data_IF_512097615774
#
_entry.id   IF_512097615774
#
_cell.length_a   1.000
_cell.length_b   1.000
_cell.length_c   1.000
_cell.angle_alpha   90.00
_cell.angle_beta   90.00
_cell.angle_gamma   90.00
#
_symmetry.space_group_name_H-M   'P 1'
#
loop_
_entity.id
_entity.type
_entity.pdbx_description
1 polymer ?
#
# COMPACT_ATOMS: atom_id res chain seq x y z
N UNK A 1 52.89 -29.31 -16.78
CA UNK A 1 51.34 -28.49 -16.57
C UNK A 1 51.61 -26.78 -16.39
N UNK A 2 52.39 -26.32 -15.75
CA UNK A 2 53.06 -24.81 -15.44
C UNK A 2 53.15 -24.23 -16.76
N UNK A 3 54.05 -25.04 -17.36
CA UNK A 3 54.90 -24.40 -18.87
C UNK A 3 53.56 -24.16 -19.62
N UNK A 4 52.55 -25.17 -20.08
CA UNK A 4 51.98 -24.84 -20.85
C UNK A 4 50.68 -23.53 -20.39
N UNK A 5 50.35 -23.64 -19.23
CA UNK A 5 49.44 -22.09 -18.44
C UNK A 5 50.57 -21.14 -19.38
N UNK A 6 51.89 -20.92 -18.67
CA UNK A 6 52.54 -19.90 -18.86
C UNK A 6 52.60 -19.26 -20.46
N UNK A 7 53.01 -20.09 -21.16
CA UNK A 7 52.69 -20.12 -22.57
C UNK A 7 51.49 -19.39 -23.22
N UNK A 8 50.37 -20.31 -22.37
CA UNK A 8 49.29 -20.28 -22.92
C UNK A 8 48.71 -18.38 -22.65
N UNK A 9 49.14 -17.72 -20.83
CA UNK A 9 48.93 -16.23 -20.66
C UNK A 9 49.61 -15.38 -21.58
N UNK A 10 51.33 -15.77 -22.14
CA UNK A 10 51.42 -15.42 -23.38
C UNK A 10 51.51 -14.58 -24.30
N UNK A 11 50.50 -15.90 -24.73
CA UNK A 11 50.10 -15.79 -26.22
C UNK A 11 48.79 -14.95 -25.82
N UNK A 12 48.03 -14.64 -24.90
CA UNK A 12 46.59 -13.88 -24.56
C UNK A 12 47.10 -12.50 -24.30
N UNK A 13 48.53 -12.00 -23.92
CA UNK A 13 48.79 -11.05 -23.28
C UNK A 13 49.30 -10.49 -25.01
N UNK A 14 49.78 -11.65 -25.84
CA UNK A 14 50.24 -11.11 -27.19
C UNK A 14 48.96 -10.29 -28.07
N UNK A 15 47.74 -10.59 -27.95
CA UNK A 15 46.90 -10.92 -28.67
C UNK A 15 45.60 -10.24 -28.01
N UNK A 16 45.89 -8.77 -27.05
CA UNK A 16 45.18 -8.45 -25.95
C UNK A 16 43.80 -7.73 -26.64
N UNK A 17 43.87 -7.12 -27.81
CA UNK A 17 43.05 -6.42 -28.29
C UNK A 17 41.43 -7.43 -28.61
N UNK A 18 42.16 -9.19 -29.61
CA UNK A 18 40.89 -9.99 -29.76
C UNK A 18 40.88 -11.20 -28.97
N UNK A 19 41.61 -11.09 -27.79
CA UNK A 19 41.16 -11.91 -26.20
C UNK A 19 40.42 -11.11 -25.49
N UNK A 20 40.36 -9.44 -25.45
CA UNK A 20 39.59 -8.05 -24.54
C UNK A 20 37.96 -8.56 -25.27
N UNK A 21 38.00 -8.57 -26.80
CA UNK A 21 36.53 -8.53 -27.61
C UNK A 21 36.00 -10.09 -27.32
N UNK A 22 36.52 -10.90 -27.08
CA UNK A 22 35.89 -12.62 -26.87
C UNK A 22 35.66 -12.58 -25.60
N UNK A 23 36.45 -12.29 -24.00
CA UNK A 23 35.98 -12.44 -23.24
C UNK A 23 35.06 -11.09 -22.78
N UNK A 24 34.41 -9.70 -23.45
CA UNK A 24 33.85 -9.05 -23.16
C UNK A 24 32.04 -9.54 -24.27
N UNK A 25 32.56 -10.84 -25.32
CA UNK A 25 31.04 -10.90 -26.06
C UNK A 25 30.64 -11.97 -24.93
N UNK A 26 31.27 -13.10 -24.24
CA UNK A 26 31.27 -14.21 -23.67
C UNK A 26 30.86 -13.26 -22.15
N UNK A 27 30.91 -12.51 -21.56
CA UNK A 27 31.00 -11.78 -20.47
C UNK A 27 29.42 -11.29 -20.40
N UNK A 28 29.62 -10.46 -21.11
CA UNK A 28 28.09 -9.75 -22.12
C UNK A 28 26.92 -10.91 -22.17
N UNK A 29 27.05 -12.30 -22.89
CA UNK A 29 26.08 -13.03 -22.81
C UNK A 29 26.02 -13.84 -21.58
N UNK A 30 26.67 -13.79 -20.50
CA UNK A 30 26.64 -14.71 -18.87
C UNK A 30 25.49 -13.46 -18.45
N UNK A 31 26.44 -12.02 -18.44
CA UNK A 31 25.70 -11.39 -18.19
C UNK A 31 24.03 -11.02 -17.90
N UNK A 32 23.54 -11.16 -19.80
CA UNK A 32 22.40 -10.90 -20.40
C UNK A 32 21.43 -12.41 -19.11
N UNK A 33 22.12 -13.26 -19.73
CA UNK A 33 21.42 -14.45 -19.32
C UNK A 33 21.10 -14.65 -17.43
N UNK A 34 22.16 -13.97 -16.63
CA UNK A 34 22.34 -14.41 -15.32
C UNK A 34 21.38 -13.24 -15.01
N UNK A 35 21.46 -12.28 -15.70
CA UNK A 35 20.38 -10.92 -15.08
C UNK A 35 19.00 -11.05 -15.70
N UNK A 36 18.69 -11.80 -16.76
CA UNK A 36 17.42 -11.82 -17.13
C UNK A 36 16.58 -12.97 -16.10
N UNK A 37 17.61 -14.01 -15.51
CA UNK A 37 17.21 -14.84 -14.48
C UNK A 37 17.33 -14.22 -13.09
N UNK A 38 17.96 -13.46 -12.92
CA UNK A 38 17.94 -12.49 -11.82
C UNK A 38 16.49 -11.86 -11.59
N UNK A 39 16.43 -10.92 -12.67
CA UNK A 39 14.85 -9.97 -12.71
C UNK A 39 13.55 -11.04 -12.49
N UNK A 40 13.66 -12.04 -13.18
CA UNK A 40 12.61 -13.23 -13.30
C UNK A 40 12.73 -13.40 -11.32
N UNK A 41 13.52 -14.25 -11.21
CA UNK A 41 13.25 -14.44 -9.67
C UNK A 41 12.75 -13.53 -8.87
N UNK A 42 13.05 -12.04 -8.88
CA UNK A 42 13.21 -10.95 -7.74
C UNK A 42 11.73 -10.84 -8.41
N UNK A 43 10.88 -10.48 -9.71
CA UNK A 43 9.13 -10.49 -9.63
C UNK A 43 8.56 -11.54 -9.28
N UNK A 44 9.11 -12.82 -9.09
CA UNK A 44 8.18 -13.99 -8.99
C UNK A 44 8.34 -13.52 -7.21
N UNK A 45 9.90 -13.65 -6.37
CA UNK A 45 9.67 -13.64 -5.38
C UNK A 45 8.46 -11.90 -4.70
N UNK A 46 8.69 -10.89 -5.78
CA UNK A 46 8.27 -9.66 -5.34
C UNK A 46 6.12 -10.62 -5.27
N UNK A 47 6.22 -10.86 -6.58
CA UNK A 47 4.40 -11.64 -6.24
C UNK A 47 4.34 -12.37 -4.93
N UNK A 48 5.20 -13.29 -4.93
CA UNK A 48 4.71 -14.01 -3.53
C UNK A 48 5.03 -13.55 -2.17
N UNK A 49 5.78 -12.63 -2.31
CA UNK A 49 5.74 -11.77 -0.97
C UNK A 49 5.10 -10.63 -0.40
N UNK A 50 4.08 -10.74 -1.42
CA UNK A 50 3.21 -9.33 -1.11
C UNK A 50 2.18 -9.33 -0.39
N UNK A 51 1.72 -11.25 -0.22
CA UNK A 51 0.62 -11.19 0.56
C UNK A 51 0.94 -12.40 1.27
N UNK A 52 0.70 -13.24 2.56
CA UNK A 52 0.76 -14.26 3.49
C UNK A 52 -0.35 -14.06 4.01
N UNK A 53 -0.44 -15.80 4.70
CA UNK A 53 -1.34 -16.13 5.53
C UNK A 53 -3.41 -15.72 4.67
N UNK A 54 -3.07 -15.57 3.81
CA UNK A 54 -4.34 -15.62 3.27
C UNK A 54 -4.83 -17.22 2.56
N UNK A 55 -5.91 -17.59 2.82
CA UNK A 55 -5.85 -18.60 2.08
C UNK A 55 -6.99 -18.32 0.68
N UNK A 56 -7.57 -17.45 0.72
CA UNK A 56 -8.90 -17.36 0.01
C UNK A 56 -9.22 -15.76 -0.57
N UNK A 57 -9.46 -14.91 -1.40
CA UNK A 57 -10.07 -13.78 -1.90
C UNK A 57 -11.34 -14.07 -1.84
N UNK A 58 -12.18 -13.58 -1.65
CA UNK A 58 -13.49 -13.26 -2.57
C UNK A 58 -14.14 -11.86 -3.06
N UNK A 59 -14.26 -11.93 -4.06
CA UNK A 59 -14.46 -11.17 -5.01
C UNK A 59 -16.05 -10.88 -5.54
N UNK A 60 -16.77 -9.96 -6.20
CA UNK A 60 -17.77 -10.22 -6.97
C UNK A 60 -17.08 -10.92 -8.52
N UNK A 61 -18.76 -11.37 -9.03
CA UNK A 61 -18.17 -12.30 -10.16
C UNK A 61 -17.24 -11.38 -11.26
N UNK A 62 -16.35 -12.05 -11.59
CA UNK A 62 -15.47 -11.51 -12.67
C UNK A 62 -14.29 -12.59 -12.50
N UNK A 63 -12.72 -11.82 -13.81
CA UNK A 63 -11.76 -12.60 -13.77
C UNK A 63 -11.00 -13.14 -12.52
N UNK A 64 -10.74 -14.01 -11.81
CA UNK A 64 -9.92 -14.14 -10.81
C UNK A 64 -8.85 -13.11 -10.73
N UNK A 65 -7.90 -13.45 -12.11
CA UNK A 65 -6.47 -12.62 -12.17
C UNK A 65 -7.19 -11.12 -11.51
N UNK A 66 -7.95 -10.74 -12.45
CA UNK A 66 -8.36 -9.22 -11.61
C UNK A 66 -8.77 -8.92 -10.25
N UNK A 67 -8.92 -9.72 -9.49
CA UNK A 67 -9.67 -10.07 -8.05
C UNK A 67 -8.31 -9.43 -7.77
N UNK A 68 -7.18 -10.53 -7.90
CA UNK A 68 -6.27 -10.71 -7.07
C UNK A 68 -5.06 -9.61 -7.51
N UNK A 69 -5.27 -8.83 -8.22
CA UNK A 69 -4.36 -7.63 -9.14
C UNK A 69 -5.01 -6.45 -8.39
N UNK A 70 -6.69 -6.26 -8.58
CA UNK A 70 -6.98 -4.89 -7.57
C UNK A 70 -6.60 -4.79 -5.98
N UNK A 71 -7.31 -6.04 -5.98
CA UNK A 71 -7.06 -6.47 -3.92
C UNK A 71 -5.55 -6.40 -3.37
N UNK A 72 -4.65 -7.10 -4.50
CA UNK A 72 -3.36 -7.03 -3.63
C UNK A 72 -2.17 -6.27 -3.86
N UNK A 73 -2.60 -5.99 -5.34
CA UNK A 73 -1.29 -4.95 -5.62
C UNK A 73 -2.28 -4.14 -6.25
N UNK A 74 -3.43 -3.50 -5.65
CA UNK A 74 -3.73 -2.02 -6.25
C UNK A 74 -4.26 -2.20 -8.35
N UNK A 75 -3.55 -2.61 -8.92
CA UNK A 75 -3.88 -3.14 -10.08
C UNK A 75 -5.24 -3.12 -11.00
N UNK A 76 -5.38 -1.82 -11.98
CA UNK A 76 -6.64 -2.23 -12.41
C UNK A 76 -8.22 -2.05 -11.29
N UNK A 77 -9.28 -2.35 -12.07
CA UNK A 77 -10.62 -1.82 -11.06
C UNK A 77 -10.91 -3.12 -10.52
N UNK A 78 -11.70 -2.87 -9.49
CA UNK A 78 -12.55 -3.68 -8.55
C UNK A 78 -13.40 -4.25 -9.63
N UNK A 79 -13.66 -5.42 -9.13
CA UNK A 79 -14.58 -6.36 -9.88
C UNK A 79 -15.73 -5.89 -9.63
N UNK A 80 -17.11 -5.11 -9.04
CA UNK A 80 -17.78 -5.27 -8.20
C UNK A 80 -18.18 -5.06 -7.20
N UNK A 81 -18.88 -5.02 -6.00
CA UNK A 81 -18.58 -5.30 -4.61
C UNK A 81 -19.47 -6.47 -4.18
N UNK A 82 -19.25 -7.24 -3.26
CA UNK A 82 -19.61 -8.19 -2.53
C UNK A 82 -20.72 -7.94 -1.41
N UNK A 83 -22.14 -8.51 -1.91
CA UNK A 83 -22.98 -7.45 -0.46
C UNK A 83 -22.15 -8.34 0.93
N UNK A 84 -22.96 -7.62 1.67
CA UNK A 84 -22.16 -7.72 3.23
C UNK A 84 -22.98 -9.11 3.64
N UNK A 85 -23.70 -9.38 3.56
CA UNK A 85 -24.57 -10.82 4.20
C UNK A 85 -23.67 -11.72 3.48
N UNK A 86 -22.98 -11.91 2.46
CA UNK A 86 -22.34 -12.84 1.79
C UNK A 86 -20.55 -13.33 2.26
N UNK A 87 -20.08 -11.87 3.18
CA UNK A 87 -19.30 -11.77 4.26
C UNK A 87 -19.68 -12.14 5.75
N UNK A 88 -20.55 -11.74 6.05
CA UNK A 88 -21.12 -12.24 7.40
C UNK A 88 -21.45 -13.53 7.52
N UNK A 89 -22.24 -14.48 6.22
CA UNK A 89 -22.08 -15.74 6.37
C UNK A 89 -20.37 -16.37 6.18
N UNK A 90 -19.64 -16.08 5.62
CA UNK A 90 -18.29 -16.54 5.77
C UNK A 90 -17.70 -15.97 7.14
N UNK A 91 -18.09 -15.03 7.97
CA UNK A 91 -17.50 -14.96 9.14
C UNK A 91 -17.81 -15.86 10.25
N UNK A 92 -19.09 -16.63 9.88
CA UNK A 92 -19.87 -17.52 11.11
C UNK A 92 -19.16 -18.74 10.71
N UNK A 93 -18.52 -18.96 9.63
CA UNK A 93 -18.45 -20.24 9.16
C UNK A 93 -16.97 -21.13 9.76
N UNK A 94 -17.36 -22.44 10.48
CA UNK A 94 -16.49 -22.88 10.94
C UNK A 94 -15.19 -22.93 10.75
N UNK A 95 -14.60 -23.30 9.45
CA UNK A 95 -13.90 -23.00 8.74
C UNK A 95 -12.79 -22.25 8.41
N UNK A 96 -13.38 -21.18 8.83
CA UNK A 96 -12.69 -19.48 8.69
C UNK A 96 -12.50 -18.93 9.95
N UNK A 97 -11.25 -18.49 10.08
CA UNK A 97 -10.52 -17.84 11.13
C UNK A 97 -10.23 -16.61 11.64
N UNK A 98 -10.91 -16.10 10.53
CA UNK A 98 -10.69 -14.45 10.75
C UNK A 98 -11.11 -13.79 9.29
N UNK A 99 -11.54 -12.95 9.05
CA UNK A 99 -12.04 -12.55 7.60
C UNK A 99 -11.67 -10.79 7.80
N UNK A 100 -11.73 -10.27 6.83
CA UNK A 100 -10.98 -8.72 6.49
C UNK A 100 -11.60 -8.41 5.47
N UNK A 101 -12.35 -7.00 5.81
CA UNK A 101 -13.18 -6.61 4.85
C UNK A 101 -12.46 -5.77 3.40
N UNK A 102 -12.56 -5.94 2.82
CA UNK A 102 -11.61 -4.83 1.80
C UNK A 102 -12.49 -4.16 0.50
N UNK A 103 -12.53 -3.06 0.66
CA UNK A 103 -13.69 -1.70 0.13
C UNK A 103 -12.53 -1.25 -1.01
N UNK A 104 -13.02 -1.25 -2.26
CA UNK A 104 -12.30 -0.24 -3.51
C UNK A 104 -13.38 0.47 -4.49
N UNK A 105 -12.45 1.31 -4.63
CA UNK A 105 -13.41 2.03 -5.77
C UNK A 105 -12.57 3.67 -5.92
N UNK A 106 -12.40 4.09 -5.00
CA UNK A 106 -11.95 5.90 -4.34
C UNK A 106 -10.11 5.78 -4.86
N UNK A 107 -9.97 7.31 -4.87
CA UNK A 107 -8.95 7.62 -4.83
C UNK A 107 -7.86 8.53 -4.39
N UNK A 108 -6.98 9.36 -4.29
CA UNK A 108 -6.62 10.46 -3.47
C UNK A 108 -5.10 10.51 -4.14
N UNK A 109 -5.38 11.49 -5.22
CA UNK A 109 -4.16 12.30 -6.01
C UNK A 109 -3.57 10.98 -6.70
N UNK A 110 -3.98 9.95 -7.07
CA UNK A 110 -3.63 9.07 -8.00
C UNK A 110 -3.17 7.61 -6.84
N UNK A 111 -3.62 8.06 -5.06
CA UNK A 111 -3.02 6.61 -4.58
C UNK A 111 -4.75 6.07 -4.40
N UNK A 112 -4.38 4.67 -3.90
CA UNK A 112 -5.75 4.28 -4.06
C UNK A 112 -6.28 4.27 -2.55
N UNK A 113 -7.39 4.09 -2.40
CA UNK A 113 -8.47 4.61 -1.24
C UNK A 113 -8.80 3.00 -1.15
N UNK A 114 -9.01 2.44 0.40
CA UNK A 114 -8.66 1.10 0.76
C UNK A 114 -9.64 1.41 1.91
N UNK A 115 -11.14 0.71 1.72
CA UNK A 115 -11.80 0.70 3.35
C UNK A 115 -11.93 -0.57 4.25
N UNK A 116 -11.43 -0.66 5.04
CA UNK A 116 -11.04 -2.01 5.96
C UNK A 116 -11.35 -1.84 7.56
N UNK A 117 -11.02 -2.45 8.02
CA UNK A 117 -11.43 -2.94 9.63
C UNK A 117 -10.04 -3.16 10.21
N UNK A 118 -9.72 -2.76 11.50
CA UNK A 118 -8.72 -2.92 12.35
C UNK A 118 -8.04 -4.42 12.30
N UNK A 119 -8.43 -5.42 11.64
CA UNK A 119 -8.47 -6.95 11.87
C UNK A 119 -6.78 -6.36 10.66
N UNK A 120 -7.23 -5.65 9.64
CA UNK A 120 -6.32 -5.93 8.70
C UNK A 120 -4.90 -5.54 8.94
N UNK A 121 -4.54 -4.52 10.23
CA UNK A 121 -3.12 -4.29 10.81
C UNK A 121 -2.95 -5.43 11.54
N UNK A 122 -3.93 -6.26 12.22
CA UNK A 122 -3.56 -7.53 13.01
C UNK A 122 -3.01 -8.44 12.46
N UNK A 123 -3.65 -8.73 11.26
CA UNK A 123 -3.74 -10.44 10.96
C UNK A 123 -2.95 -10.31 9.67
N UNK A 124 -3.01 -9.35 8.81
CA UNK A 124 -2.02 -8.97 7.18
C UNK A 124 -0.59 -9.58 7.42
N UNK A 125 -0.33 -10.39 6.84
CA UNK A 125 1.51 -10.68 6.86
C UNK A 125 1.92 -10.48 5.30
N UNK A 126 3.13 -9.35 5.39
CA UNK A 126 4.04 -9.94 3.77
C UNK A 126 5.69 -10.59 4.36
N UNK A 127 5.83 -10.50 3.05
CA UNK A 127 7.41 -11.03 2.66
C UNK A 127 7.51 -12.18 3.37
N UNK A 128 8.63 -12.69 4.62
CA UNK A 128 8.91 -13.79 5.48
C UNK A 128 7.62 -13.30 6.43
N UNK A 129 7.44 -13.15 7.05
CA UNK A 129 6.83 -12.31 8.46
C UNK A 129 6.62 -11.37 9.31
N UNK A 130 6.90 -10.28 7.80
CA UNK A 130 6.42 -8.91 8.02
C UNK A 130 4.79 -8.39 8.77
N UNK A 131 5.09 -7.95 9.58
CA UNK A 131 3.35 -7.08 10.01
C UNK A 131 3.69 -5.70 9.97
N UNK A 132 2.24 -5.03 9.98
CA UNK A 132 1.96 -4.56 9.67
C UNK A 132 2.15 -3.29 10.73
N UNK A 133 3.13 -2.26 11.04
CA UNK A 133 3.44 -1.45 12.13
C UNK A 133 2.98 -0.12 11.59
N UNK A 134 2.88 1.40 13.21
CA UNK A 134 3.31 2.20 12.36
C UNK A 134 4.74 2.88 12.90
N UNK A 135 4.79 3.95 11.92
CA UNK A 135 6.00 4.78 11.75
C UNK A 135 5.72 5.67 13.53
N UNK A 136 4.19 6.52 12.75
CA UNK A 136 3.57 7.59 14.01
C UNK A 136 2.21 7.27 13.79
N UNK A 137 1.37 7.45 15.45
CA UNK A 137 -0.12 7.26 14.98
C UNK A 137 -0.84 6.20 15.75
N UNK A 138 -1.93 5.91 14.87
CA UNK A 138 -2.58 4.71 15.51
C UNK A 138 -3.43 4.59 14.78
N UNK A 139 -4.08 3.03 14.34
CA UNK A 139 -5.09 2.33 14.09
C UNK A 139 -6.31 3.56 13.86
N UNK A 140 -7.00 3.86 12.74
CA UNK A 140 -8.06 4.65 12.34
C UNK A 140 -9.84 3.77 12.97
N UNK A 141 -10.10 4.58 13.56
CA UNK A 141 -11.79 3.81 14.52
C UNK A 141 -13.31 4.69 14.22
N UNK A 142 -12.64 5.81 13.57
CA UNK A 142 -13.68 6.45 13.42
C UNK A 142 -14.09 6.70 11.91
N UNK A 143 -14.96 7.39 11.53
CA UNK A 143 -15.51 7.63 9.79
C UNK A 143 -14.52 8.53 9.21
N UNK A 144 -14.25 9.76 10.07
CA UNK A 144 -13.36 10.96 9.62
C UNK A 144 -11.46 10.52 9.45
N UNK A 145 -11.85 9.28 10.29
CA UNK A 145 -10.18 8.86 10.55
C UNK A 145 -9.54 8.09 9.42
N UNK A 146 -8.08 8.51 8.71
CA UNK A 146 -7.77 7.92 8.16
C UNK A 146 -6.09 7.44 8.15
N UNK A 147 -5.66 6.30 7.63
CA UNK A 147 -4.39 5.97 8.26
C UNK A 147 -3.60 5.73 6.58
N UNK A 148 -2.49 6.24 5.87
CA UNK A 148 -1.51 6.34 5.08
C UNK A 148 -0.18 5.60 5.00
N UNK A 149 -0.10 4.72 3.90
CA UNK A 149 1.28 4.10 4.05
C UNK A 149 2.52 5.13 3.96
N UNK A 150 3.51 4.66 3.71
CA UNK A 150 5.09 5.56 3.71
C UNK A 150 4.68 6.29 2.66
N UNK A 151 4.85 5.18 1.42
CA UNK A 151 4.91 6.37 0.05
C UNK A 151 4.00 7.36 -0.02
N UNK A 152 3.04 7.09 0.37
CA UNK A 152 1.76 8.52 0.47
C UNK A 152 2.66 9.42 1.51
N UNK A 153 2.99 8.75 2.68
CA UNK A 153 3.62 10.15 3.54
C UNK A 153 4.84 11.03 3.12
N UNK A 154 5.34 10.27 2.46
CA UNK A 154 6.79 10.54 1.83
C UNK A 154 6.36 11.44 0.43
N UNK A 155 5.55 11.24 -0.62
CA UNK A 155 5.13 11.66 -1.66
C UNK A 155 4.62 13.17 -1.12
N UNK A 156 3.28 13.22 -0.68
CA UNK A 156 2.40 14.44 -0.20
C UNK A 156 3.22 15.15 0.67
N UNK A 157 4.38 14.52 1.08
CA UNK A 157 4.44 15.51 2.36
C UNK A 157 3.77 15.34 3.30
N UNK A 158 2.54 14.16 3.25
CA UNK A 158 1.51 14.21 4.92
C UNK A 158 2.19 14.06 6.19
N UNK A 159 1.33 14.67 7.24
CA UNK A 159 1.86 13.81 8.86
C UNK A 159 0.43 13.60 9.15
N UNK A 160 0.69 13.45 10.76
CA UNK A 160 -0.58 12.87 11.24
C UNK A 160 -1.02 14.03 11.65
N UNK A 161 -2.33 14.45 11.76
CA UNK A 161 -3.25 15.40 11.34
C UNK A 161 -3.50 16.50 10.07
N UNK A 162 -2.59 15.96 9.14
CA UNK A 162 -2.97 16.73 7.55
C UNK A 162 -4.56 15.90 6.88
N UNK A 163 -6.16 17.08 6.63
CA UNK A 163 -6.75 16.69 6.26
C UNK A 163 -6.39 16.42 4.85
N UNK A 164 -7.33 14.91 3.90
CA UNK A 164 -7.45 14.09 2.92
C UNK A 164 -9.16 14.14 3.04
N UNK A 165 -8.79 14.88 1.29
CA UNK A 165 -10.16 14.70 0.82
C UNK A 165 -9.94 13.40 -0.65
N UNK A 166 -11.32 12.60 -0.01
CA UNK A 166 -11.30 11.38 -1.25
C UNK A 166 -11.94 11.84 -2.75
N UNK A 167 -11.53 10.84 -3.40
CA UNK A 167 -12.42 11.44 -5.56
C UNK A 167 -12.40 9.54 -5.57
N UNK A 168 -13.85 9.80 -6.26
CA UNK A 168 -14.59 8.77 -6.47
C UNK A 168 -13.19 8.53 -8.13
N UNK A 169 -13.35 6.66 -7.90
CA UNK A 169 -12.39 6.54 -9.05
C UNK A 169 -10.97 6.68 -8.89
N UNK A 170 -10.02 6.03 -10.03
CA UNK A 170 -8.46 5.69 -10.08
C UNK A 170 -8.10 7.00 -10.91
N UNK A 171 -8.62 7.68 -11.72
CA UNK A 171 -8.33 8.49 -12.48
C UNK A 171 -8.68 10.50 -12.32
N UNK A 172 -8.17 11.03 -11.86
CA UNK A 172 -8.68 12.10 -11.82
C UNK A 172 -9.41 13.03 -12.89
N UNK A 173 -10.35 12.44 -13.06
CA UNK A 173 -10.99 13.25 -14.25
C UNK A 173 -12.36 13.27 -13.64
N UNK A 174 -12.47 14.83 -13.16
CA UNK A 174 -13.23 14.57 -12.20
C UNK A 174 -14.87 15.36 -12.32
N UNK A 175 -15.92 14.45 -11.83
CA UNK A 175 -17.41 14.87 -11.64
C UNK A 175 -18.11 14.70 -10.15
N UNK A 176 -17.20 14.56 -8.90
CA UNK A 176 -17.52 14.00 -7.85
C UNK A 176 -16.27 14.01 -7.00
N UNK A 177 -16.21 14.76 -6.17
CA UNK A 177 -15.67 15.02 -5.44
C UNK A 177 -16.18 14.92 -3.87
N UNK A 178 -15.32 14.41 -2.82
CA UNK A 178 -16.23 14.17 -1.39
C UNK A 178 -15.66 15.56 -0.49
N UNK A 179 -15.49 16.55 -1.14
CA UNK A 179 -15.44 17.77 -0.28
C UNK A 179 -16.13 18.35 1.19
N UNK A 180 -17.29 17.88 1.34
CA UNK A 180 -18.01 17.60 2.26
C UNK A 180 -17.71 16.47 3.67
N UNK A 181 -16.55 15.37 3.05
CA UNK A 181 -16.21 15.11 4.18
C UNK A 181 -14.63 14.60 4.70
N UNK A 182 -13.79 15.88 4.98
CA UNK A 182 -12.77 15.22 4.65
C UNK A 182 -12.01 14.65 5.65
N UNK A 183 -11.59 13.56 5.56
CA UNK A 183 -10.69 12.67 6.20
C UNK A 183 -9.43 13.10 6.99
N UNK A 184 -9.41 12.81 8.23
CA UNK A 184 -8.16 13.41 8.98
C UNK A 184 -6.67 12.30 8.77
N UNK A 185 -5.49 12.31 8.75
CA UNK A 185 -4.53 11.03 9.35
C UNK A 185 -4.53 11.26 10.24
N UNK A 186 -4.29 9.60 11.07
CA UNK A 186 -4.33 9.40 12.65
C UNK A 186 -3.41 8.69 12.39
N UNK A 187 -2.71 7.91 11.49
CA UNK A 187 -1.57 7.04 11.54
C UNK A 187 -0.72 6.96 10.25
N UNK A 188 0.35 6.64 10.37
CA UNK A 188 1.30 6.48 9.39
C UNK A 188 2.26 5.06 9.39
N UNK A 189 2.25 4.29 7.89
CA UNK A 189 2.30 2.94 8.35
C UNK A 189 4.23 2.89 8.56
N UNK A 190 4.58 1.64 8.97
CA UNK A 190 5.45 1.63 8.97
C UNK A 190 6.56 1.26 7.56
N UNK A 191 7.27 1.48 6.42
CA UNK A 191 7.64 1.16 5.02
C UNK A 191 7.79 -0.62 4.97
N UNK A 192 6.66 -0.99 4.24
CA UNK A 192 6.46 -2.57 3.43
C UNK A 192 7.32 -2.80 2.86
N UNK A 193 7.63 -1.92 2.07
CA UNK A 193 8.03 -1.92 0.74
C UNK A 193 7.01 -2.82 -0.63
N UNK A 194 5.68 -2.91 0.00
CA UNK A 194 4.89 -3.49 -0.90
C UNK A 194 3.71 -2.43 -1.18
N UNK A 195 3.00 -3.03 -2.23
CA UNK A 195 1.41 -1.86 -2.31
C UNK A 195 0.82 -1.63 -1.39
N UNK A 196 0.93 -1.88 -0.28
CA UNK A 196 0.52 -1.16 1.03
C UNK A 196 0.98 0.19 1.24
N UNK A 197 2.46 0.51 1.05
CA UNK A 197 3.35 1.19 0.94
C UNK A 197 2.25 2.94 0.24
N UNK A 198 1.70 2.25 -1.28
CA UNK A 198 1.20 3.40 -1.92
C UNK A 198 -0.14 3.06 -1.94
N UNK A 199 -1.05 3.16 -0.74
CA UNK A 199 -2.39 2.95 0.33
C UNK A 199 -3.03 3.79 1.02
N UNK A 200 -4.03 4.70 1.06
CA UNK A 200 -5.00 5.29 2.04
C UNK A 200 -5.80 4.44 2.45
N UNK A 201 -5.83 4.17 3.43
CA UNK A 201 -6.71 3.54 4.59
C UNK A 201 -7.74 3.77 5.04
N UNK A 202 -8.87 3.79 4.97
CA UNK A 202 -10.05 4.41 5.86
C UNK A 202 -10.93 3.26 6.63
N UNK A 203 -11.63 3.66 7.35
CA UNK A 203 -12.77 2.26 8.08
C UNK A 203 -13.62 2.42 7.00
N UNK A 204 -14.80 1.02 7.16
CA UNK A 204 -15.92 0.48 6.54
C UNK A 204 -17.16 1.84 6.33
N UNK A 205 -16.97 2.60 8.25
CA UNK A 205 -17.91 3.42 7.97
C UNK A 205 -17.86 4.44 7.54
N UNK A 206 -16.36 4.99 7.29
CA UNK A 206 -15.97 5.88 6.80
C UNK A 206 -16.26 6.37 5.01
N UNK A 207 -16.23 5.17 4.44
CA UNK A 207 -16.39 4.77 3.15
C UNK A 207 -18.10 4.96 2.86
N UNK A 208 -18.69 4.50 3.49
CA UNK A 208 -20.75 4.61 4.22
C UNK A 208 -21.13 5.83 4.29
N UNK A 209 -20.43 6.75 4.77
CA UNK A 209 -20.87 7.89 5.61
C UNK A 209 -20.47 9.17 4.04
N UNK A 210 -19.48 9.03 3.51
CA UNK A 210 -18.79 9.95 2.31
C UNK A 210 -19.99 9.01 1.31
N UNK A 211 -20.75 8.31 1.07
CA UNK A 211 -21.37 7.91 0.09
C UNK A 211 -22.92 7.59 0.18
N UNK A 212 -23.76 8.18 2.02
CA UNK A 212 -25.09 8.27 2.19
C UNK A 212 -25.83 9.82 1.55
N UNK A 213 -24.68 10.44 1.18
CA UNK A 213 -25.13 12.11 1.13
C UNK A 213 -24.91 12.01 -0.48
N UNK A 214 -24.51 10.96 -1.22
CA UNK A 214 -24.82 11.06 -2.64
C UNK A 214 -26.40 10.21 -2.85
N UNK A 215 -26.71 9.78 -1.94
CA UNK A 215 -28.10 8.62 -2.36
C UNK A 215 -29.47 9.36 -2.42
N UNK A 216 -29.68 10.20 -2.11
CA UNK A 216 -30.71 11.45 -2.36
C UNK A 216 -31.01 11.41 -3.73
N UNK A 217 -30.18 11.90 -4.60
CA UNK A 217 -30.50 12.42 -5.85
C UNK A 217 -30.52 11.37 -7.07
N UNK A 218 -30.26 9.83 -6.81
CA UNK A 218 -30.05 9.27 -7.73
C UNK A 218 -31.57 7.87 -7.61
N UNK A 219 -32.33 8.76 -6.98
CA UNK A 219 -33.50 7.30 -7.53
C UNK A 219 -35.03 8.08 -8.45
N UNK A 220 -34.39 9.25 -9.14
CA UNK A 220 -35.59 9.37 -9.94
C UNK A 220 -35.01 9.68 -11.35
N UNK A 221 -35.22 8.67 -11.63
CA UNK A 221 -34.44 8.38 -13.75
C UNK A 221 -35.16 6.97 -14.05
N UNK A 222 -36.43 6.89 -13.66
CA UNK A 222 -36.90 5.70 -14.80
C UNK A 222 -38.04 5.68 -15.30
N UNK A 223 -38.18 6.41 -16.36
CA UNK A 223 -40.05 6.55 -17.24
C UNK A 223 -39.45 6.98 -18.31
N UNK A 224 -39.08 6.50 -19.24
CA UNK A 224 -39.46 7.26 -20.67
C UNK A 224 -40.92 7.45 -20.78
N UNK A 225 -41.09 8.56 -21.41
CA UNK A 225 -42.41 8.37 -22.72
C UNK A 225 -42.05 9.31 -23.41
N UNK A 226 -42.37 9.47 -24.91
CA UNK A 226 -42.28 10.07 -25.93
C UNK A 226 -43.42 10.74 -26.10
N UNK A 227 -43.74 12.45 -26.09
CA UNK A 227 -44.28 13.07 -27.39
C UNK A 227 -44.18 14.71 -27.45
N UNK A 228 -44.30 14.90 -28.47
CA UNK A 228 -43.98 16.09 -29.23
C UNK A 228 -44.66 17.41 -28.12
N UNK A 229 -44.05 18.91 -28.28
CA UNK A 229 -44.86 19.97 -28.95
C UNK A 229 -43.72 20.87 -28.43
N UNK A 230 -44.18 22.22 -29.77
CA UNK A 230 -43.60 23.29 -30.50
C UNK A 230 -44.29 24.35 -29.27
N UNK A 231 -42.92 25.42 -28.92
CA UNK A 231 -43.44 26.97 -28.93
C UNK A 231 -44.39 27.20 -27.44
N UNK A 232 -43.83 28.95 -26.80
CA UNK A 232 -44.56 29.40 -26.21
C UNK A 232 -43.33 30.35 -24.87
N UNK A 233 -43.38 31.37 -25.03
CA UNK A 233 -42.92 32.96 -24.74
C UNK A 233 -43.25 32.91 -23.53
N UNK A 234 -43.12 33.60 -22.03
CA UNK A 234 -42.98 35.02 -21.94
C UNK A 234 -42.84 34.91 -20.21
N UNK A 235 -41.56 35.92 -19.98
CA UNK A 235 -42.19 36.78 -18.88
C UNK A 235 -42.22 36.57 -17.22
N UNK A 236 -41.67 36.56 -16.32
CA UNK A 236 -41.57 37.92 -15.77
C UNK A 236 -41.93 36.69 -14.12
N UNK A 237 -40.89 37.49 -12.49
CA UNK A 237 -41.49 37.38 -11.43
C UNK A 237 -40.26 37.50 -10.56
N UNK A 238 -40.16 38.36 -9.86
CA UNK A 238 -38.59 38.79 -8.95
C UNK A 238 -40.08 38.54 -7.28
N UNK A 239 -39.43 38.33 -6.10
CA UNK A 239 -39.66 38.46 -4.94
C UNK A 239 -38.49 37.77 -4.03
N UNK A 240 -38.04 39.06 -3.58
CA UNK A 240 -36.94 39.13 -2.29
C UNK A 240 -37.35 38.10 -1.12
N UNK A 241 -36.69 37.84 -0.22
CA UNK A 241 -36.09 38.00 1.15
C UNK A 241 -35.17 37.12 1.99
N UNK A 242 -34.45 37.81 3.21
CA UNK A 242 -33.50 37.14 4.04
C UNK A 242 -32.42 36.47 3.95
N UNK A 243 -31.83 38.41 3.79
CA UNK A 243 -30.22 37.92 3.92
C UNK A 243 -30.06 37.81 5.64
N UNK A 244 -28.97 37.15 5.66
CA UNK A 244 -28.93 36.98 7.02
C UNK A 244 -27.66 35.57 7.48
N UNK A 245 -26.79 36.47 7.70
CA UNK A 245 -25.52 35.71 7.86
C UNK A 245 -25.29 34.06 8.37
N UNK A 246 -25.11 33.09 7.31
CA UNK A 246 -23.95 32.46 7.36
C UNK A 246 -23.08 32.01 6.87
N UNK A 247 -21.83 32.73 7.78
CA UNK A 247 -20.23 32.86 7.37
C UNK A 247 -20.26 31.16 6.69
N UNK A 248 -19.88 30.93 5.88
CA UNK A 248 -19.23 29.85 4.95
C UNK A 248 -18.38 29.07 5.96
N UNK A 249 -18.64 27.71 6.51
CA UNK A 249 -17.86 27.28 7.57
C UNK A 249 -16.52 26.94 6.59
N UNK A 250 -15.95 27.23 5.13
CA UNK A 250 -15.09 26.97 4.64
C UNK A 250 -14.22 28.05 5.13
N UNK A 251 -14.59 29.20 5.26
CA UNK A 251 -13.64 30.53 5.45
C UNK A 251 -13.56 30.36 7.13
N UNK A 252 -14.28 29.82 7.78
CA UNK A 252 -14.45 29.98 9.42
C UNK A 252 -13.40 28.80 9.59
N UNK A 253 -13.00 27.46 8.69
CA UNK A 253 -12.22 26.73 8.62
C UNK A 253 -10.42 26.78 7.95
N UNK A 254 -10.76 28.20 6.83
CA UNK A 254 -9.71 28.25 6.48
C UNK A 254 -8.41 29.52 7.54
N UNK A 255 -9.09 30.08 8.48
CA UNK A 255 -8.32 30.68 9.18
C UNK A 255 -7.86 30.13 10.36
N UNK A 256 -8.83 29.15 10.63
CA UNK A 256 -7.89 27.93 11.69
C UNK A 256 -6.47 27.26 11.34
N UNK A 257 -7.08 26.69 9.73
CA UNK A 257 -5.76 26.01 9.05
C UNK A 257 -4.16 27.03 8.86
N UNK A 258 -4.99 28.25 9.03
CA UNK A 258 -3.58 29.71 9.26
C UNK A 258 -2.60 29.37 10.49
N UNK A 259 -2.70 28.73 11.95
CA UNK A 259 -2.63 28.68 12.97
C UNK A 259 -1.05 27.97 13.21
N UNK A 260 -1.17 26.93 12.45
CA UNK A 260 -0.23 25.86 12.66
C UNK A 260 1.00 25.96 11.82
N UNK A 261 1.84 25.84 12.31
CA UNK A 261 3.46 26.01 12.45
C UNK A 261 4.10 24.60 10.81
N UNK A 262 4.29 25.78 9.84
CA UNK A 262 4.72 24.40 8.76
C UNK A 262 5.99 23.70 8.35
N UNK A 263 6.80 23.62 9.65
CA UNK A 263 7.76 22.96 9.25
C UNK A 263 8.32 21.63 10.10
N UNK A 264 8.27 20.58 9.86
CA UNK A 264 9.04 19.46 9.85
C UNK A 264 10.16 20.01 11.10
N UNK A 265 10.59 19.01 12.33
CA UNK A 265 11.48 19.45 12.83
C UNK A 265 12.79 18.34 12.03
N UNK A 266 13.89 19.59 11.93
CA UNK A 266 15.30 19.04 11.59
C UNK A 266 16.20 17.74 12.17
N UNK A 267 16.56 16.70 11.57
CA UNK A 267 17.57 15.69 12.08
C UNK A 267 17.32 14.48 12.34
N UNK A 268 17.07 13.69 10.81
CA UNK A 268 17.30 12.75 10.88
C UNK A 268 18.60 11.54 9.32
N UNK A 269 19.77 11.57 9.87
CA UNK A 269 20.31 11.04 8.80
C UNK A 269 20.12 10.31 7.51
N UNK A 270 20.39 10.56 6.71
CA UNK A 270 19.86 9.62 5.35
C UNK A 270 20.75 8.46 5.17
N UNK A 271 20.25 7.01 5.33
CA UNK A 271 20.56 6.19 5.20
C UNK A 271 20.29 5.64 3.57
N UNK A 272 21.21 5.96 2.62
CA UNK A 272 21.18 5.01 1.83
C UNK A 272 21.50 3.58 1.82
N UNK A 273 20.84 2.81 0.83
CA UNK A 273 20.80 1.40 0.87
C UNK A 273 22.12 1.00 -0.24
N UNK A 274 22.89 0.58 0.19
CA UNK A 274 24.01 0.37 -1.04
C UNK A 274 25.58 0.51 -0.53
N UNK A 275 25.75 1.25 0.78
CA UNK A 275 27.00 0.67 1.27
C UNK A 275 27.20 -0.20 1.78
N UNK A 276 28.42 -1.54 1.63
CA UNK A 276 28.49 -2.47 2.41
C UNK A 276 30.52 -1.07 2.71
N UNK A 277 30.25 -1.91 3.93
CA UNK A 277 31.62 -1.07 5.02
C UNK A 277 32.36 -2.74 5.23
N UNK A 278 33.37 -2.66 4.28
CA UNK A 278 34.21 -4.03 4.94
C UNK A 278 35.30 -2.71 5.56
N UNK A 279 35.44 -3.30 6.87
CA UNK A 279 36.23 -3.02 7.96
C UNK A 279 35.82 -3.97 9.34
N UNK A 280 36.62 -5.06 9.86
CA UNK A 280 37.46 -5.96 10.03
C UNK A 280 37.99 -6.76 10.95
N UNK A 281 38.69 -7.43 10.88
CA UNK A 281 39.11 -8.60 11.39
C UNK A 281 39.94 -8.43 12.82
N UNK A 282 39.63 -9.01 14.03
CA UNK A 282 40.38 -9.47 15.04
C UNK A 282 40.20 -8.88 16.35
N UNK A 283 39.46 -9.10 17.01
CA UNK A 283 39.78 -9.99 18.57
C UNK A 283 39.52 -10.64 19.35
N UNK A 284 40.41 -11.53 19.25
CA UNK A 284 40.28 -13.06 20.40
C UNK A 284 40.19 -12.49 21.68
N UNK A 285 39.19 -13.15 22.44
CA UNK A 285 38.91 -12.88 23.32
C UNK A 285 38.87 -14.58 24.64
N UNK A 286 39.65 -15.22 24.77
CA UNK A 286 40.73 -15.89 25.68
C UNK A 286 39.93 -15.99 27.29
N UNK A 287 38.75 -16.88 27.36
CA UNK A 287 38.66 -17.15 28.14
C UNK A 287 39.51 -18.41 29.09
N UNK A 288 40.32 -18.26 29.59
CA UNK A 288 40.91 -19.45 30.63
C UNK A 288 40.57 -19.36 31.59
N UNK A 289 40.12 -20.16 32.38
CA UNK A 289 39.89 -20.71 33.95
C UNK A 289 38.71 -20.29 34.90
N UNK A 290 38.56 -20.44 36.01
CA UNK A 290 38.27 -21.86 36.67
C UNK A 290 37.01 -22.21 37.66
N UNK A 291 36.86 -23.36 37.53
CA UNK A 291 36.18 -23.49 39.10
C UNK A 291 34.65 -24.15 38.53
N UNK A 292 34.59 -25.10 39.37
CA UNK A 292 33.81 -26.24 39.67
C UNK A 292 32.02 -27.02 39.05
N UNK A 293 32.24 -27.60 38.80
CA UNK A 293 32.12 -28.86 38.71
C UNK A 293 30.78 -28.96 39.48
N UNK A 294 29.76 -30.03 39.24
CA UNK A 294 28.23 -30.55 39.31
C UNK A 294 27.72 -31.50 38.32
N UNK A 295 27.77 -32.93 38.69
CA UNK A 295 27.16 -34.15 37.71
C UNK A 295 25.82 -34.09 38.14
N UNK A 296 24.71 -34.77 37.36
CA UNK A 296 23.91 -35.11 37.68
C UNK A 296 23.42 -35.59 36.11
N UNK A 297 23.13 -36.61 35.13
CA UNK A 297 22.80 -38.04 35.51
C UNK A 297 21.48 -37.79 35.97
N UNK A 298 20.19 -38.74 35.18
CA UNK A 298 20.49 -39.68 33.74
C UNK A 298 18.56 -39.56 33.48
N UNK A 299 18.41 -39.78 32.02
CA UNK A 299 17.71 -40.80 31.53
C UNK A 299 16.20 -40.65 31.49
N UNK A 300 15.54 -41.05 30.54
CA UNK A 300 14.46 -42.10 30.23
C UNK A 300 13.23 -41.59 30.12
N UNK A 301 12.17 -42.04 29.52
CA UNK A 301 11.89 -42.47 28.38
C UNK A 301 10.39 -42.86 28.35
N UNK A 302 10.09 -43.01 26.74
CA UNK A 302 9.01 -43.19 26.13
C UNK A 302 7.20 -43.47 26.98
N UNK A 303 6.53 -43.23 26.13
CA UNK A 303 4.90 -43.67 26.11
C UNK A 303 3.81 -43.38 26.64
N UNK A 304 3.23 -42.24 25.84
CA UNK A 304 1.66 -42.85 25.78
C UNK A 304 1.27 -42.48 24.40
#
# INVERSE_FOLDING_TARGET
MMLIVRLALASLRSRKLTTALTVASIALSVTLLVGIETVRAGVRDSFAGTIRGVDLIVGARGGTLQVLLSTVFGIGNASGSVQLRTMERWRQHPAVKWVVPYSLGDSHRGFRVVGTSAEFYERYRFRKDGRISFAAGKVAQADSEVVIGWDVAERLQYTVGTPVVVTHGLRDIGTSNHEAHPFRVVGVLNRTFTPIDRSVYVTLEGIEAMHDEGSVASAAGGASNSRSSTGGSSTGGSSNDGKSKRESVVEANKRRAAVIPKTPPTGVPMAMPGAETAAGVGAGQSCRGKGACGREAAARRTSR
#
